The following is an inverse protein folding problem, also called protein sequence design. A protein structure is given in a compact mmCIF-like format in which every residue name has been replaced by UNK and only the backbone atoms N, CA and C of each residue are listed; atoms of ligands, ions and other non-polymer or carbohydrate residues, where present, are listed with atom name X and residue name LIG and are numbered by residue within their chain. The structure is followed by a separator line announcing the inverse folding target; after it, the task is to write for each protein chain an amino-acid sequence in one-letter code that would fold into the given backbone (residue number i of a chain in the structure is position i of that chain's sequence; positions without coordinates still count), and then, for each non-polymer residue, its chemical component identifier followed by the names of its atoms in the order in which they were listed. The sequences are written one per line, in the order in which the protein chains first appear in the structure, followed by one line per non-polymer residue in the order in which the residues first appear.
data_IF_039323289043
#
_entry.id   IF_039323289043
#
_cell.length_a   1.000
_cell.length_b   1.000
_cell.length_c   1.000
_cell.angle_alpha   90.00
_cell.angle_beta   90.00
_cell.angle_gamma   90.00
#
_symmetry.space_group_name_H-M   'P 1'
#
loop_
_entity.id
_entity.type
_entity.pdbx_description
1 polymer ?
#
# COMPACT_ATOMS: atom_id res chain seq x y z
N UNK A 1 -1.15 30.90 30.66
CA UNK A 1 0.26 30.08 30.05
C UNK A 1 -0.75 28.76 28.65
N UNK A 2 -0.31 29.54 27.88
CA UNK A 2 -0.86 28.72 26.34
C UNK A 2 0.73 28.70 25.78
N UNK A 3 1.70 27.44 25.97
CA UNK A 3 2.23 27.41 25.12
C UNK A 3 2.58 26.51 24.56
N UNK A 4 1.45 25.52 24.19
CA UNK A 4 1.11 24.00 24.01
C UNK A 4 0.46 24.33 21.89
N UNK A 5 -0.35 25.07 22.04
CA UNK A 5 -0.68 25.54 20.86
C UNK A 5 0.66 25.82 19.72
N UNK A 6 1.64 26.59 19.77
CA UNK A 6 2.12 26.86 19.21
C UNK A 6 3.53 26.04 18.11
N UNK A 7 3.22 24.66 18.87
CA UNK A 7 3.96 23.51 18.71
C UNK A 7 3.40 22.63 17.60
N UNK A 8 2.42 22.70 17.88
CA UNK A 8 1.31 21.98 16.85
C UNK A 8 1.83 22.63 15.41
N UNK A 9 1.56 23.66 15.60
CA UNK A 9 1.29 24.38 14.11
C UNK A 9 3.01 23.96 13.62
N UNK A 10 3.62 24.35 14.10
CA UNK A 10 5.25 24.32 13.43
C UNK A 10 5.24 22.61 12.90
N UNK A 11 5.00 21.34 13.43
CA UNK A 11 5.08 20.16 13.66
C UNK A 11 4.32 19.75 12.30
N UNK A 12 2.95 19.97 11.95
CA UNK A 12 1.98 20.33 10.66
C UNK A 12 2.89 20.94 9.43
N UNK A 13 3.48 21.89 9.77
CA UNK A 13 3.97 23.07 8.49
C UNK A 13 5.27 22.39 8.31
N UNK A 14 6.03 22.08 8.82
CA UNK A 14 7.46 20.41 8.95
C UNK A 14 6.75 19.83 7.86
N UNK A 15 5.90 18.87 8.23
CA UNK A 15 5.29 17.79 7.22
C UNK A 15 5.10 17.68 5.54
N UNK A 16 4.33 19.06 5.59
CA UNK A 16 3.89 19.18 4.17
C UNK A 16 5.39 19.65 3.67
N UNK A 17 6.20 20.62 4.20
CA UNK A 17 7.26 20.80 3.41
C UNK A 17 8.32 19.19 2.46
N UNK A 18 8.55 18.46 3.95
CA UNK A 18 9.02 17.26 3.00
C UNK A 18 8.03 16.73 2.64
N UNK A 19 6.70 16.45 2.34
CA UNK A 19 6.30 15.80 1.67
C UNK A 19 6.17 16.60 -0.08
N UNK A 20 6.23 17.36 0.22
CA UNK A 20 6.48 18.79 -1.40
C UNK A 20 8.01 18.05 -1.67
N UNK A 21 9.17 17.96 -0.71
CA UNK A 21 10.27 18.07 -1.67
C UNK A 21 10.25 16.43 -1.83
N UNK A 22 9.95 15.50 -0.61
CA UNK A 22 10.28 13.92 -1.35
C UNK A 22 9.17 13.28 -1.82
N UNK A 23 7.96 13.48 -1.96
CA UNK A 23 6.47 12.90 -2.79
C UNK A 23 6.09 13.56 -3.85
N UNK A 24 6.20 15.19 -3.71
CA UNK A 24 5.92 15.86 -5.00
C UNK A 24 7.45 15.95 -5.99
N UNK A 25 7.90 15.89 -6.49
CA UNK A 25 9.20 15.86 -6.80
C UNK A 25 9.38 15.30 -7.99
N UNK A 26 8.54 14.20 -7.82
CA UNK A 26 8.32 13.36 -9.03
C UNK A 26 7.14 13.44 -10.24
N UNK A 27 6.41 13.91 -9.26
CA UNK A 27 5.17 14.57 -9.85
C UNK A 27 4.76 15.49 -10.88
N UNK A 28 4.36 14.81 -11.92
CA UNK A 28 4.04 15.27 -13.45
C UNK A 28 3.04 16.82 -13.17
N UNK A 29 3.21 17.75 -12.77
CA UNK A 29 2.38 18.88 -12.67
C UNK A 29 2.30 19.52 -14.29
N UNK A 30 1.48 19.87 -14.58
CA UNK A 30 0.96 20.94 -15.58
C UNK A 30 1.47 22.29 -15.68
N UNK A 31 2.92 22.20 -16.59
CA UNK A 31 3.23 23.58 -16.88
C UNK A 31 3.11 24.56 -16.74
N UNK A 32 1.89 25.01 -17.47
CA UNK A 32 0.70 26.32 -17.27
C UNK A 32 -0.46 26.64 -15.95
N UNK A 33 0.13 25.89 -15.22
CA UNK A 33 -0.56 26.24 -13.56
C UNK A 33 0.04 26.92 -13.20
N UNK A 34 -1.16 28.11 -12.86
CA UNK A 34 -0.71 29.43 -11.56
C UNK A 34 -0.08 29.05 -10.39
N UNK A 35 1.42 29.44 -10.16
CA UNK A 35 1.43 29.44 -8.71
C UNK A 35 0.00 29.15 -7.50
N UNK A 36 -0.66 30.05 -7.42
CA UNK A 36 -1.72 30.06 -6.57
C UNK A 36 -2.35 28.74 -6.63
N UNK A 37 -2.81 28.22 -8.37
CA UNK A 37 -3.12 27.15 -8.13
C UNK A 37 -2.27 25.59 -7.59
N UNK A 38 -1.42 25.60 -7.70
CA UNK A 38 -0.73 24.56 -7.26
C UNK A 38 -0.39 24.72 -5.85
N UNK A 39 -0.28 26.01 -5.28
CA UNK A 39 -0.13 25.86 -3.32
C UNK A 39 -2.06 25.35 -3.22
N UNK A 40 -2.48 25.70 -3.53
CA UNK A 40 -4.31 25.12 -3.46
C UNK A 40 -4.06 23.50 -3.43
N UNK A 41 -3.54 23.40 -4.42
CA UNK A 41 -3.08 21.97 -5.06
C UNK A 41 -2.34 20.71 -4.01
N UNK A 42 -1.53 21.69 -3.32
CA UNK A 42 -0.75 20.62 -2.22
C UNK A 42 -1.72 21.02 -0.96
N UNK A 43 -2.16 21.65 -0.65
CA UNK A 43 -3.44 22.41 0.86
C UNK A 43 -4.23 21.28 0.24
N UNK A 44 -4.85 20.73 -0.64
CA UNK A 44 -5.83 19.50 -0.44
C UNK A 44 -5.09 18.63 -0.34
N UNK A 45 -3.94 18.06 -1.43
CA UNK A 45 -3.41 17.01 -1.20
C UNK A 45 -2.93 16.51 0.11
N UNK A 46 -2.56 17.44 1.00
CA UNK A 46 -1.99 17.13 2.50
C UNK A 46 -3.58 17.47 3.26
N UNK A 47 -4.64 17.76 3.32
CA UNK A 47 -5.58 18.14 3.88
C UNK A 47 -6.22 16.82 3.52
N UNK A 48 -6.39 15.92 1.99
CA UNK A 48 -7.17 14.64 1.87
C UNK A 48 -5.95 13.47 1.81
N UNK A 49 -5.15 13.46 2.83
CA UNK A 49 -3.78 12.88 2.32
C UNK A 49 -4.16 10.96 2.86
N UNK A 50 -4.51 11.14 3.50
CA UNK A 50 -5.24 9.79 4.19
C UNK A 50 -6.60 9.30 3.16
N UNK A 51 -6.52 9.47 2.14
CA UNK A 51 -7.68 9.11 0.70
C UNK A 51 -6.93 8.70 -0.28
N UNK A 52 -5.80 9.22 0.14
CA UNK A 52 -4.53 8.79 -1.57
C UNK A 52 -4.12 7.66 -0.58
N UNK A 53 -3.45 6.18 -1.35
CA UNK A 53 -2.47 5.42 -0.82
C UNK A 53 -0.87 6.43 -0.68
N UNK A 54 -0.63 5.83 0.62
CA UNK A 54 1.20 6.56 0.48
C UNK A 54 2.07 5.01 0.94
N UNK A 55 3.30 5.25 0.88
CA UNK A 55 4.22 4.44 1.13
C UNK A 55 4.05 3.85 2.30
N UNK A 56 3.58 4.72 3.52
CA UNK A 56 3.31 3.76 4.47
C UNK A 56 1.96 3.32 4.90
N UNK A 57 0.82 3.37 4.24
CA UNK A 57 -0.54 3.56 4.16
C UNK A 57 -0.64 2.87 2.48
N UNK A 58 -0.29 2.05 1.98
CA UNK A 58 -0.60 1.51 0.61
C UNK A 58 -1.66 0.60 -0.05
N UNK A 59 -2.53 0.39 0.90
CA UNK A 59 -3.59 -0.83 0.69
C UNK A 59 -4.56 -0.26 2.08
N UNK A 60 -5.80 0.18 1.71
CA UNK A 60 -6.94 -0.03 2.74
C UNK A 60 -7.03 -1.43 2.84
N UNK A 61 -6.22 -1.75 4.64
CA UNK A 61 -6.40 -2.85 5.19
C UNK A 61 -8.30 -2.72 5.95
N UNK A 62 -9.24 -2.82 5.25
CA UNK A 62 -10.57 -2.27 5.64
C UNK A 62 -11.04 -3.67 6.62
N UNK A 63 -10.88 -3.36 7.79
CA UNK A 63 -11.25 -4.16 9.10
C UNK A 63 -12.78 -4.56 8.51
N UNK A 64 -13.14 -5.81 8.48
CA UNK A 64 -14.16 -6.53 8.67
C UNK A 64 -15.29 -6.88 7.18
N UNK A 65 -13.86 -7.22 6.11
CA UNK A 65 -14.57 -7.09 4.85
C UNK A 65 -13.84 -8.94 4.77
N UNK A 66 -13.81 -9.63 5.61
CA UNK A 66 -13.36 -11.31 5.43
C UNK A 66 -14.67 -11.73 4.67
N UNK A 67 -13.84 -12.47 3.66
CA UNK A 67 -15.06 -13.51 2.76
C UNK A 67 -14.79 -14.21 2.81
N UNK A 68 -15.90 -15.19 3.36
CA UNK A 68 -16.43 -16.46 3.63
C UNK A 68 -16.15 -17.41 2.21
N UNK A 69 -15.22 -17.92 1.63
CA UNK A 69 -15.95 -18.26 0.47
C UNK A 69 -15.63 -20.01 1.07
N UNK A 70 -17.11 -20.78 0.45
CA UNK A 70 -17.08 -21.99 0.90
C UNK A 70 -17.59 -22.72 -0.03
N UNK A 71 -16.06 -23.77 -0.46
CA UNK A 71 -15.85 -25.09 -1.47
C UNK A 71 -17.25 -25.90 -1.51
N UNK A 72 -17.40 -26.21 -2.73
CA UNK A 72 -18.14 -27.82 -2.80
C UNK A 72 -17.11 -28.82 -2.93
N UNK A 73 -16.73 -29.07 -1.63
CA UNK A 73 -15.37 -30.33 -1.49
C UNK A 73 -16.45 -31.73 -1.16
N UNK A 74 -17.71 -31.79 -1.25
CA UNK A 74 -18.77 -33.00 -1.65
C UNK A 74 -18.09 -33.51 -2.85
N UNK A 75 -17.89 -34.82 -2.84
CA UNK A 75 -18.04 -36.11 -4.20
C UNK A 75 -18.92 -35.81 -5.24
N UNK A 76 -18.65 -35.54 -6.36
CA UNK A 76 -17.11 -35.64 -7.05
C UNK A 76 -16.23 -34.77 -7.05
N UNK A 77 -16.01 -32.98 -6.16
CA UNK A 77 -15.15 -32.65 -6.57
C UNK A 77 -14.09 -32.43 -5.15
N UNK A 78 -13.22 -33.09 -5.03
CA UNK A 78 -12.18 -33.07 -3.44
C UNK A 78 -11.31 -31.78 -3.82
N UNK A 79 -10.72 -31.46 -3.19
CA UNK A 79 -9.55 -30.50 -3.38
C UNK A 79 -8.72 -30.93 -4.00
N UNK A 80 -8.18 -30.06 -4.83
CA UNK A 80 -7.28 -30.60 -5.97
C UNK A 80 -5.82 -30.88 -4.64
N UNK A 81 -5.34 -31.89 -5.15
CA UNK A 81 -3.96 -31.84 -4.50
C UNK A 81 -2.73 -30.98 -5.59
N UNK A 82 -1.84 -30.35 -4.81
CA UNK A 82 -0.63 -29.32 -4.94
C UNK A 82 -0.32 -29.90 -6.30
N UNK A 83 -0.37 -29.17 -6.91
CA UNK A 83 0.55 -29.37 -8.58
C UNK A 83 1.96 -28.67 -8.08
N UNK A 84 2.97 -28.84 -8.68
CA UNK A 84 4.20 -28.43 -8.72
C UNK A 84 4.06 -26.82 -9.15
N UNK A 85 5.09 -26.40 -9.15
CA UNK A 85 4.75 -24.44 -9.60
C UNK A 85 5.66 -25.06 -10.76
N UNK A 86 5.09 -24.04 -12.27
CA UNK A 86 6.02 -24.25 -12.95
C UNK A 86 7.18 -23.70 -13.02
N UNK A 87 8.43 -24.09 -14.10
CA UNK A 87 9.45 -23.62 -13.66
C UNK A 87 9.49 -22.15 -14.52
N UNK A 88 9.87 -21.52 -13.90
CA UNK A 88 10.42 -19.61 -13.86
C UNK A 88 11.55 -19.82 -14.42
N UNK A 89 11.86 -18.85 -15.82
CA UNK A 89 13.71 -18.15 -16.07
C UNK A 89 14.09 -17.29 -14.99
N UNK A 90 15.44 -17.68 -14.83
CA UNK A 90 16.05 -16.97 -13.91
C UNK A 90 15.51 -15.17 -13.89
N UNK A 91 15.45 -14.86 -14.95
CA UNK A 91 14.83 -13.34 -14.86
C UNK A 91 13.65 -12.89 -14.29
N UNK A 92 12.65 -13.75 -14.60
CA UNK A 92 11.03 -13.59 -14.08
C UNK A 92 11.62 -14.16 -12.56
N UNK A 93 12.07 -14.73 -12.25
CA UNK A 93 12.37 -15.25 -10.93
C UNK A 93 12.42 -14.20 -9.62
N UNK A 94 13.82 -13.59 -10.40
CA UNK A 94 14.43 -12.19 -10.03
C UNK A 94 13.42 -11.05 -10.04
N UNK A 95 12.32 -10.66 -10.65
CA UNK A 95 11.78 -10.03 -10.87
C UNK A 95 10.50 -10.44 -9.60
N UNK A 96 10.12 -11.62 -9.91
CA UNK A 96 8.59 -12.06 -9.27
C UNK A 96 8.96 -12.11 -7.67
N UNK A 97 10.63 -12.30 -6.98
CA UNK A 97 11.05 -12.26 -5.79
C UNK A 97 11.06 -10.42 -5.39
N UNK A 98 11.20 -10.08 -5.94
CA UNK A 98 11.04 -8.40 -5.25
C UNK A 98 9.12 -8.10 -5.29
N UNK A 99 8.73 -8.70 -5.98
CA UNK A 99 7.31 -8.24 -5.80
C UNK A 99 6.31 -8.78 -4.65
N UNK A 100 7.01 -10.24 -4.55
CA UNK A 100 6.51 -11.39 -3.40
C UNK A 100 6.73 -10.51 -2.53
N UNK A 101 7.89 -10.11 -2.05
CA UNK A 101 8.51 -9.53 -0.90
C UNK A 101 7.97 -8.24 -0.38
N UNK A 102 7.49 -7.37 -1.58
CA UNK A 102 6.63 -6.06 -1.06
C UNK A 102 5.21 -6.73 -0.98
N UNK A 103 4.60 -7.61 -1.25
CA UNK A 103 3.18 -8.46 -0.74
C UNK A 103 3.23 -8.49 0.25
N UNK A 104 4.34 -9.19 0.90
CA UNK A 104 4.77 -10.14 2.40
C UNK A 104 4.67 -8.54 3.23
N UNK A 105 5.60 -7.64 2.78
CA UNK A 105 5.50 -6.25 3.69
C UNK A 105 4.22 -5.59 3.97
N UNK A 106 3.39 -5.29 2.56
CA UNK A 106 2.16 -5.28 2.55
C UNK A 106 1.41 -5.80 3.27
N UNK A 107 1.41 -6.83 4.10
CA UNK A 107 0.15 -8.15 4.44
C UNK A 107 -0.67 -8.56 4.04
N UNK A 108 -0.15 -8.55 2.27
CA UNK A 108 -1.23 -9.12 1.44
C UNK A 108 -0.97 -10.86 1.45
N UNK A 109 0.37 -10.56 1.36
CA UNK A 109 0.80 -12.19 1.15
C UNK A 109 1.05 -12.78 2.64
N UNK A 110 1.03 -14.14 3.05
CA UNK A 110 1.29 -14.83 4.63
C UNK A 110 1.99 -16.01 4.11
N UNK A 111 3.33 -16.35 4.69
CA UNK A 111 3.35 -18.00 4.89
C UNK A 111 2.79 -18.73 5.59
N UNK A 112 1.89 -19.55 4.90
CA UNK A 112 1.07 -20.35 5.56
C UNK A 112 1.90 -21.65 5.77
N UNK A 113 2.27 -22.38 6.83
CA UNK A 113 2.86 -23.78 7.37
C UNK A 113 1.68 -25.18 6.60
N UNK A 114 2.56 -26.05 6.11
CA UNK A 114 1.86 -26.98 5.60
C UNK A 114 1.39 -27.59 7.05
N UNK A 115 0.12 -28.20 7.18
CA UNK A 115 -0.53 -29.01 8.46
C UNK A 115 0.10 -30.33 8.10
N UNK A 116 1.25 -30.85 9.14
CA UNK A 116 1.40 -32.04 8.75
C UNK A 116 0.15 -32.87 8.98
N UNK A 117 0.25 -33.71 7.98
CA UNK A 117 -0.98 -34.23 7.86
C UNK A 117 -1.45 -35.44 9.16
N UNK A 118 -1.94 -35.23 10.01
CA UNK A 118 -2.71 -36.41 10.82
C UNK A 118 -3.11 -38.12 10.21
#
# INVERSE_FOLDING_TARGET
MPKQISMISSVEDTYKDEFVDNQLVEAQMNPSSSPKMRHNLIDLLDTYKNAFASDNEPLGAIEGHEVDITFNINRPYPPVLRRPAYPASPRAREALEKQILELIQLGVLRKVGHKKEA
#
